data_IF_691674298619
#
_entry.id   IF_691674298619
#
_cell.length_a   1.000
_cell.length_b   1.000
_cell.length_c   1.000
_cell.angle_alpha   90.00
_cell.angle_beta   90.00
_cell.angle_gamma   90.00
#
_symmetry.space_group_name_H-M   'P 1'
#
loop_
_entity.id
_entity.type
_entity.pdbx_description
1 polymer ?
#
# COMPACT_ATOMS: atom_id res chain seq x y z
N UNK A 1 -13.12 -2.21 1.88
CA UNK A 1 -13.75 -2.04 3.56
C UNK A 1 -12.18 -0.93 3.66
N UNK A 2 -11.75 -0.16 4.25
CA UNK A 2 -10.83 0.56 4.99
C UNK A 2 -10.23 -0.55 6.03
N UNK A 3 -8.68 -1.22 5.52
CA UNK A 3 -8.30 -2.00 6.55
C UNK A 3 -7.58 -1.13 7.60
N UNK A 4 -7.56 0.03 7.59
CA UNK A 4 -6.42 1.12 8.87
C UNK A 4 -7.36 1.00 10.43
N UNK A 5 -9.13 1.23 10.40
CA UNK A 5 -9.63 0.45 11.71
C UNK A 5 -9.17 -0.61 12.40
N UNK A 6 -8.79 -1.54 11.61
CA UNK A 6 -8.14 -2.99 12.20
C UNK A 6 -7.43 -2.98 12.67
N UNK A 7 -6.10 -2.56 12.03
CA UNK A 7 -4.77 -2.10 12.32
C UNK A 7 -4.60 -1.34 13.65
N UNK A 8 -5.34 0.23 13.62
CA UNK A 8 -5.26 0.80 14.33
C UNK A 8 -5.86 -0.35 16.16
N UNK A 9 -6.99 -0.68 15.48
CA UNK A 9 -7.71 -1.82 16.92
C UNK A 9 -6.71 -2.97 17.40
N UNK A 10 -6.04 -3.71 16.15
CA UNK A 10 -4.95 -4.32 16.87
C UNK A 10 -4.02 -3.68 17.60
N UNK A 11 -3.41 -2.07 17.60
CA UNK A 11 -2.22 -1.62 17.86
C UNK A 11 -2.89 -1.12 19.29
N UNK A 12 -4.23 -0.80 19.27
CA UNK A 12 -5.09 -0.32 21.13
C UNK A 12 -5.07 -2.23 21.76
N UNK A 13 -5.31 -3.57 20.94
CA UNK A 13 -5.20 -4.67 22.20
C UNK A 13 -4.32 -5.14 22.55
N UNK A 14 -3.39 -5.14 21.23
CA UNK A 14 -1.65 -6.19 20.89
C UNK A 14 -1.12 -5.63 21.80
N UNK A 15 -0.97 -3.71 22.03
CA UNK A 15 0.31 -3.46 21.10
C UNK A 15 0.38 -2.79 20.24
N UNK A 16 1.70 -2.13 20.02
CA UNK A 16 2.12 -1.87 18.50
C UNK A 16 2.89 -3.14 17.65
N UNK A 17 3.92 -3.79 18.61
CA UNK A 17 4.64 -4.73 17.55
C UNK A 17 3.49 -5.92 17.27
N UNK A 18 2.82 -6.64 18.34
CA UNK A 18 1.60 -8.16 17.84
C UNK A 18 0.88 -7.56 17.12
N UNK A 19 0.29 -5.93 17.36
CA UNK A 19 -0.55 -5.49 16.39
C UNK A 19 -0.14 -4.97 14.61
N UNK A 20 0.92 -4.54 14.87
CA UNK A 20 2.27 -4.48 13.34
C UNK A 20 2.22 -5.95 12.87
N UNK A 21 2.46 -6.65 13.47
CA UNK A 21 2.86 -8.25 13.21
C UNK A 21 1.64 -8.94 12.36
N UNK A 22 0.94 -9.05 13.71
CA UNK A 22 -0.57 -9.98 13.30
C UNK A 22 -1.46 -9.33 12.20
N UNK A 23 -1.08 -7.81 11.71
CA UNK A 23 -1.66 -6.70 10.59
C UNK A 23 -1.15 -7.26 9.94
N UNK A 24 0.14 -7.21 9.51
CA UNK A 24 0.62 -7.23 8.90
C UNK A 24 0.23 -9.04 7.86
N UNK A 25 0.72 -10.25 8.67
CA UNK A 25 0.41 -11.27 8.55
C UNK A 25 -0.98 -11.28 7.94
N UNK A 26 -1.82 -11.08 8.30
CA UNK A 26 -3.62 -11.13 7.86
C UNK A 26 -3.50 -10.32 6.72
N UNK A 27 -2.50 -9.03 6.34
CA UNK A 27 -2.63 -8.58 5.21
C UNK A 27 -2.13 -9.34 3.71
N UNK A 28 -0.76 -9.92 3.83
CA UNK A 28 -0.52 -11.08 3.34
C UNK A 28 -1.05 -12.06 2.89
N UNK A 29 -1.15 -12.55 3.86
CA UNK A 29 -2.81 -13.82 3.61
C UNK A 29 -3.72 -13.60 2.61
N UNK A 30 -4.26 -12.24 2.87
CA UNK A 30 -5.59 -11.56 2.16
C UNK A 30 -5.31 -11.08 0.95
N UNK A 31 -3.93 -10.95 0.55
CA UNK A 31 -3.05 -10.67 -0.82
C UNK A 31 -2.63 -11.62 -1.37
N UNK A 32 -2.39 -12.44 -1.12
CA UNK A 32 -2.31 -14.00 -1.66
C UNK A 32 -3.25 -14.49 -2.18
N UNK A 33 -4.63 -14.60 -1.33
CA UNK A 33 -6.09 -14.77 -1.72
C UNK A 33 -6.43 -13.87 -2.98
N UNK A 34 -6.70 -12.80 -2.69
CA UNK A 34 -6.93 -11.69 -3.99
C UNK A 34 -6.41 -11.70 -4.95
N UNK A 35 -4.92 -11.85 -5.15
CA UNK A 35 -4.08 -11.92 -6.37
C UNK A 35 -4.80 -12.72 -7.44
N UNK A 36 -4.47 -13.94 -7.30
CA UNK A 36 -5.14 -14.99 -8.01
C UNK A 36 -6.56 -14.60 -8.50
N UNK A 37 -7.40 -14.28 -7.48
CA UNK A 37 -9.06 -14.15 -7.87
C UNK A 37 -8.89 -13.34 -8.24
N UNK A 38 -8.45 -12.11 -8.49
CA UNK A 38 -8.31 -10.82 -9.56
C UNK A 38 -7.85 -11.10 -11.09
N UNK A 39 -6.60 -12.10 -10.79
CA UNK A 39 -6.24 -12.80 -12.14
C UNK A 39 -7.55 -13.45 -12.99
N UNK A 40 -8.00 -14.40 -11.95
CA UNK A 40 -8.89 -15.05 -13.12
C UNK A 40 -9.86 -14.63 -13.27
N UNK A 41 -10.54 -13.70 -12.35
CA UNK A 41 -12.09 -12.16 -12.78
C UNK A 41 -11.27 -11.56 -14.00
N UNK A 42 -10.09 -11.17 -14.23
CA UNK A 42 -9.61 -9.59 -14.95
C UNK A 42 -10.49 -9.46 -16.28
N UNK A 43 -10.43 -11.08 -17.03
CA UNK A 43 -11.59 -10.55 -18.20
C UNK A 43 -12.73 -10.09 -17.95
N UNK A 44 -13.51 -10.76 -16.41
CA UNK A 44 -14.99 -10.39 -16.55
C UNK A 44 -15.14 -8.88 -15.81
N UNK A 45 -13.90 -8.40 -14.30
CA UNK A 45 -13.96 -7.74 -14.13
C UNK A 45 -13.40 -5.76 -14.96
N UNK A 46 -12.72 -6.12 -15.99
CA UNK A 46 -12.40 -5.30 -17.17
C UNK A 46 -13.45 -4.79 -17.91
N UNK A 47 -14.87 -5.57 -18.15
CA UNK A 47 -15.97 -5.41 -18.95
C UNK A 47 -17.23 -5.00 -17.52
N UNK A 48 -17.29 -4.68 -16.69
CA UNK A 48 -18.00 -3.97 -15.21
C UNK A 48 -18.11 -2.59 -15.79
N UNK A 49 -18.91 -1.93 -16.03
CA UNK A 49 -19.24 -0.41 -16.31
C UNK A 49 -18.70 0.32 -15.32
N UNK A 50 -18.86 0.06 -13.81
CA UNK A 50 -17.98 0.52 -12.80
C UNK A 50 -16.66 0.56 -12.82
N UNK A 51 -16.54 -0.07 -13.25
CA UNK A 51 -14.39 -0.14 -13.15
C UNK A 51 -14.18 0.23 -14.51
N UNK A 52 -14.76 0.71 -15.29
CA UNK A 52 -14.36 1.00 -16.70
C UNK A 52 -14.65 2.46 -16.60
N UNK A 53 -15.44 2.93 -16.31
CA UNK A 53 -16.04 4.75 -15.95
C UNK A 53 -15.09 5.50 -15.08
N UNK A 54 -15.00 4.85 -13.50
CA UNK A 54 -14.01 5.24 -12.59
C UNK A 54 -12.44 5.41 -12.81
N UNK A 55 -12.26 3.89 -13.86
CA UNK A 55 -10.95 3.87 -13.98
C UNK A 55 -10.28 4.45 -15.30
N UNK A 56 -11.34 4.97 -16.21
CA UNK A 56 -10.95 5.73 -17.43
C UNK A 56 -10.16 6.61 -17.23
N UNK A 57 -10.40 7.74 -16.37
CA UNK A 57 -9.19 8.37 -16.16
C UNK A 57 -7.84 8.21 -15.53
N UNK A 58 -8.39 7.67 -14.95
CA UNK A 58 -6.67 7.19 -14.77
C UNK A 58 -5.89 6.07 -15.04
N UNK A 59 -6.13 5.30 -16.37
CA UNK A 59 -5.90 4.38 -17.24
C UNK A 59 -4.03 4.63 -17.66
N UNK A 60 -4.82 5.97 -18.10
CA UNK A 60 -3.13 5.87 -18.74
C UNK A 60 -2.01 6.24 -17.40
N UNK A 61 -2.25 6.76 -15.94
CA UNK A 61 -1.47 5.96 -15.09
C UNK A 61 -1.37 4.91 -15.00
N UNK A 62 -2.37 4.17 -14.82
CA UNK A 62 -2.04 2.53 -14.51
C UNK A 62 -1.31 1.78 -15.69
N UNK A 63 -1.57 2.15 -16.95
CA UNK A 63 -0.83 1.16 -17.71
C UNK A 63 0.66 2.18 -17.74
N UNK A 64 1.14 3.11 -16.95
CA UNK A 64 2.14 3.50 -17.08
C UNK A 64 3.27 2.59 -15.86
N UNK A 65 2.06 2.66 -14.70
CA UNK A 65 2.59 1.38 -13.59
C UNK A 65 2.64 0.01 -14.06
N UNK A 66 1.96 -0.18 -14.59
CA UNK A 66 1.78 -1.82 -15.02
C UNK A 66 3.44 -2.18 -15.60
N UNK A 67 3.62 -1.50 -16.44
CA UNK A 67 5.65 -2.02 -16.97
C UNK A 67 6.30 -1.96 -16.21
N UNK A 68 6.65 -1.51 -14.33
CA UNK A 68 7.57 -1.44 -13.59
C UNK A 68 6.98 -1.90 -12.19
N UNK A 69 7.45 -2.34 -11.64
CA UNK A 69 7.61 -2.65 -10.30
C UNK A 69 7.78 -2.20 -9.36
N UNK A 70 8.23 -0.93 -9.83
CA UNK A 70 8.10 0.40 -8.90
C UNK A 70 7.38 1.21 -8.92
N UNK A 71 6.21 1.06 -9.88
CA UNK A 71 4.67 1.48 -9.85
C UNK A 71 4.15 0.85 -8.68
N UNK A 72 4.44 0.00 -8.86
CA UNK A 72 3.34 -0.88 -7.52
C UNK A 72 4.02 0.15 -6.18
N UNK A 73 4.89 -0.04 -6.14
CA UNK A 73 5.88 0.94 -4.84
C UNK A 73 5.23 2.12 -4.50
N UNK A 74 5.48 3.08 -5.49
CA UNK A 74 4.95 3.98 -5.64
C UNK A 74 3.49 4.28 -5.36
N UNK A 75 2.52 3.54 -6.10
CA UNK A 75 0.40 2.92 -5.72
C UNK A 75 1.06 2.88 -4.33
N UNK A 76 1.54 2.07 -3.58
CA UNK A 76 1.53 1.83 -2.01
C UNK A 76 1.95 2.84 -1.56
N UNK A 77 2.66 3.39 -1.31
CA UNK A 77 3.57 4.62 -0.56
C UNK A 77 2.72 5.66 -0.46
N UNK A 78 1.83 6.22 -1.47
CA UNK A 78 1.82 7.78 -1.90
C UNK A 78 -0.20 7.42 -1.49
N UNK A 79 -0.56 6.43 -1.49
CA UNK A 79 -2.00 6.27 -0.93
C UNK A 79 -3.15 6.93 -1.85
N UNK A 80 -2.27 7.57 -3.22
CA UNK A 80 -3.12 7.59 -4.00
C UNK A 80 -3.96 7.19 -4.91
N UNK A 81 -4.04 5.61 -4.85
CA UNK A 81 -5.06 4.88 -5.12
C UNK A 81 -5.90 3.72 -4.31
N UNK A 82 -7.07 3.70 -3.81
CA UNK A 82 -7.62 2.44 -3.30
C UNK A 82 -6.96 1.54 -3.47
N UNK A 83 -7.02 0.98 -2.45
CA UNK A 83 -6.57 -0.67 -2.04
C UNK A 83 -6.39 -2.02 -3.35
N UNK A 84 -8.46 -1.81 -3.43
CA UNK A 84 -8.32 -2.84 -3.66
C UNK A 84 -7.78 -2.72 -5.47
N UNK A 85 -8.02 -1.52 -5.85
CA UNK A 85 -7.93 -0.98 -7.16
C UNK A 85 -6.31 -1.03 -7.58
N UNK A 86 -5.12 -1.19 -6.58
CA UNK A 86 -3.96 -1.39 -7.25
C UNK A 86 -4.00 -2.92 -6.87
N UNK A 87 -4.96 -4.20 -6.12
CA UNK A 87 -4.40 -5.27 -6.04
C UNK A 87 -4.80 -5.66 -7.89
N UNK A 88 -5.92 -5.76 -7.85
CA UNK A 88 -6.95 -5.40 -9.15
C UNK A 88 -6.13 -5.61 -10.05
N UNK A 89 -5.40 -4.55 -10.43
CA UNK A 89 -4.62 -3.77 -11.58
C UNK A 89 -3.24 -4.53 -11.45
N UNK A 90 -2.12 -4.88 -10.25
CA UNK A 90 -1.34 -5.78 -10.38
C UNK A 90 -1.25 -6.77 -10.61
N UNK A 91 -2.15 -7.40 -10.45
CA UNK A 91 -3.00 -9.04 -10.75
C UNK A 91 -2.99 -8.88 -12.38
N UNK A 92 -3.36 -8.09 -12.83
CA UNK A 92 -3.55 -8.24 -14.17
C UNK A 92 -2.20 -7.99 -14.88
N UNK A 93 -1.25 -7.41 -14.66
CA UNK A 93 0.28 -7.11 -15.16
C UNK A 93 1.25 -8.00 -15.27
N UNK A 94 2.26 -7.84 -15.73
CA UNK A 94 3.14 -9.32 -15.85
C UNK A 94 3.75 -9.87 -14.59
N UNK A 95 2.94 -8.93 -13.41
CA UNK A 95 3.81 -9.27 -12.03
C UNK A 95 3.41 -10.84 -11.74
N UNK A 96 4.36 -11.74 -10.98
CA UNK A 96 4.09 -12.95 -10.61
C UNK A 96 3.59 -12.45 -8.96
N UNK A 97 3.05 -13.78 -8.63
CA UNK A 97 2.69 -13.17 -7.14
C UNK A 97 3.41 -13.18 -6.31
N UNK A 98 4.90 -14.26 -6.03
CA UNK A 98 6.19 -13.63 -5.20
C UNK A 98 6.49 -12.44 -5.58
N UNK A 99 6.85 -12.01 -6.30
CA UNK A 99 6.79 -10.65 -6.41
C UNK A 99 6.16 -9.59 -5.79
N UNK A 100 4.93 -9.32 -6.37
CA UNK A 100 3.68 -8.72 -5.34
C UNK A 100 3.75 -9.40 -4.10
N UNK A 101 3.95 -10.05 -3.72
CA UNK A 101 3.62 -10.42 -2.27
C UNK A 101 5.31 -9.41 -1.64
N UNK A 102 6.09 -9.97 -1.96
CA UNK A 102 7.39 -8.95 -1.61
C UNK A 102 7.28 -7.73 -2.01
N UNK A 103 7.22 -7.41 -2.63
CA UNK A 103 6.68 -6.03 -3.27
C UNK A 103 6.36 -4.92 -1.69
N UNK A 104 4.83 -5.73 -1.80
CA UNK A 104 3.46 -5.53 -1.00
C UNK A 104 3.97 -5.57 0.41
N UNK A 105 4.47 -6.52 0.75
CA UNK A 105 5.04 -6.83 2.26
C UNK A 105 5.79 -5.55 2.47
N UNK A 106 7.16 -5.59 1.52
CA UNK A 106 7.66 -4.14 2.12
C UNK A 106 7.23 -3.18 2.36
N UNK A 107 6.57 -2.63 1.48
CA UNK A 107 5.85 -1.52 1.28
C UNK A 107 4.83 -0.83 2.37
N UNK A 108 4.16 -2.03 2.52
CA UNK A 108 2.78 -1.99 3.46
C UNK A 108 3.22 -2.17 5.09
N UNK A 109 4.33 -2.36 5.25
CA UNK A 109 5.28 -2.44 6.88
C UNK A 109 5.48 -0.74 7.54
N UNK A 110 5.91 0.26 6.78
CA UNK A 110 5.79 1.17 7.57
C UNK A 110 4.15 1.98 7.64
N UNK A 111 3.26 1.52 6.83
CA UNK A 111 2.33 2.11 6.67
C UNK A 111 1.33 1.12 8.01
N UNK A 112 1.49 -0.04 8.26
CA UNK A 112 0.59 -1.26 9.10
C UNK A 112 1.44 -0.43 10.43
N UNK A 113 2.26 -0.82 10.60
CA UNK A 113 3.57 0.00 12.01
C UNK A 113 2.90 1.36 12.35
N UNK A 114 3.02 2.57 11.14
CA UNK A 114 2.34 3.63 11.41
C UNK A 114 0.40 3.39 12.34
N UNK A 115 -0.08 2.85 11.94
CA UNK A 115 -1.33 2.64 12.25
C UNK A 115 -1.62 1.99 13.70
N UNK A 116 -0.85 0.86 13.70
CA UNK A 116 -0.85 0.40 15.15
C UNK A 116 0.31 0.91 16.08
N UNK A 117 1.13 1.52 15.88
CA UNK A 117 1.20 2.86 16.77
C UNK A 117 0.19 3.48 16.94
N UNK A 118 -0.60 4.19 16.25
CA UNK A 118 -1.50 5.16 16.90
C UNK A 118 -2.40 4.54 17.56
N UNK A 119 -3.04 3.39 17.11
CA UNK A 119 -3.75 2.76 18.27
C UNK A 119 -2.84 2.16 19.40
N UNK A 120 -1.67 1.92 19.91
CA UNK A 120 -1.36 1.87 21.21
C UNK A 120 -1.16 2.88 21.85
N UNK A 121 -0.67 4.19 20.86
CA UNK A 121 -0.74 5.59 21.67
C UNK A 121 -2.28 6.13 22.29
N UNK A 122 -3.60 5.53 21.62
CA UNK A 122 -4.63 5.55 21.99
C UNK A 122 -5.02 4.18 23.46
N UNK A 123 -4.51 3.24 23.15
CA UNK A 123 -4.39 2.56 24.52
C UNK A 123 -3.67 2.90 25.74
N UNK A 124 -2.23 3.75 25.69
CA UNK A 124 -1.78 4.10 26.97
C UNK A 124 -1.63 5.69 26.99
N UNK A 125 -2.90 6.09 26.42
CA UNK A 125 -3.02 7.60 26.93
C UNK A 125 -2.54 8.34 28.38
N UNK A 126 -2.67 7.61 28.96
CA UNK A 126 -2.40 7.83 30.30
C UNK A 126 -0.38 8.09 30.46
N UNK A 127 0.69 8.09 29.82
CA UNK A 127 1.23 7.05 29.83
C UNK A 127 2.33 8.13 28.74
N UNK A 128 2.32 9.53 29.34
CA UNK A 128 2.92 10.89 28.36
C UNK A 128 3.78 10.51 27.41
N UNK A 129 5.49 10.15 28.00
CA UNK A 129 6.55 9.61 27.96
C UNK A 129 6.71 8.47 26.64
N UNK A 130 5.78 7.22 27.33
CA UNK A 130 5.88 6.50 25.65
C UNK A 130 5.22 6.49 24.29
N UNK A 131 4.22 7.57 24.83
CA UNK A 131 3.20 8.02 23.72
C UNK A 131 3.84 9.16 22.62
N UNK A 132 4.80 10.10 23.22
CA UNK A 132 5.46 10.96 22.51
C UNK A 132 6.64 10.37 21.73
N UNK A 133 6.64 9.06 22.30
CA UNK A 133 8.42 8.20 21.69
C UNK A 133 7.34 7.20 20.60
N UNK A 134 6.69 6.75 20.62
CA UNK A 134 5.25 5.93 19.88
C UNK A 134 4.55 7.06 18.59
N UNK A 135 4.59 8.68 18.85
CA UNK A 135 3.71 9.23 18.34
C UNK A 135 5.04 9.86 17.30
N UNK A 136 6.34 9.86 17.71
CA UNK A 136 7.57 10.54 17.00
C UNK A 136 7.70 8.96 15.58
N UNK A 137 7.92 8.20 16.12
CA UNK A 137 8.07 7.06 15.52
C UNK A 137 7.35 6.94 14.43
N UNK A 138 5.65 7.01 14.82
CA UNK A 138 4.82 6.78 13.84
C UNK A 138 4.71 7.91 12.84
N UNK A 139 4.88 9.21 13.00
CA UNK A 139 5.30 10.28 12.11
C UNK A 139 6.18 10.52 11.41
N UNK A 140 7.65 9.87 11.91
CA UNK A 140 8.97 9.03 11.11
C UNK A 140 8.53 8.15 10.09
N UNK A 141 8.15 7.21 10.60
CA UNK A 141 7.44 6.19 9.74
C UNK A 141 6.60 6.57 8.32
N UNK A 142 5.86 7.13 8.45
CA UNK A 142 4.97 8.08 7.53
C UNK A 142 5.52 9.04 6.80
N UNK A 143 6.63 9.86 7.58
CA UNK A 143 7.39 10.58 6.75
C UNK A 143 8.31 10.14 5.62
N UNK A 144 9.38 8.79 6.41
CA UNK A 144 9.90 8.17 5.50
C UNK A 144 9.24 7.31 4.08
N UNK A 145 7.89 6.84 4.38
CA UNK A 145 7.16 6.73 3.08
C UNK A 145 6.61 7.44 2.36
N UNK A 146 6.22 8.71 2.93
CA UNK A 146 6.14 9.72 1.88
C UNK A 146 7.37 10.08 1.29
N UNK A 147 8.40 10.24 1.90
CA UNK A 147 9.61 10.51 1.56
C UNK A 147 10.37 9.58 0.06
N UNK A 148 10.18 8.53 0.24
CA UNK A 148 10.21 7.24 -0.44
C UNK A 148 9.48 7.19 -1.54
N UNK A 149 8.45 7.79 -1.94
CA UNK A 149 7.29 8.18 -2.61
C UNK A 149 7.46 9.42 -3.71
N UNK A 150 8.23 10.01 -2.94
CA UNK A 150 8.65 11.18 -3.45
C UNK A 150 9.63 11.06 -4.33
N UNK A 151 10.71 10.49 -3.80
CA UNK A 151 12.23 10.34 -4.70
C UNK A 151 11.82 9.75 -5.67
N UNK A 152 11.10 8.41 -5.67
CA UNK A 152 10.66 7.42 -6.50
C UNK A 152 9.87 8.48 -7.55
N UNK A 153 9.27 9.01 -7.40
CA UNK A 153 8.42 10.45 -8.32
C UNK A 153 9.79 10.93 -9.23
N UNK A 154 10.49 11.50 -8.05
CA UNK A 154 11.60 12.61 -8.90
C UNK A 154 12.48 12.00 -9.76
N UNK A 155 13.22 10.35 -9.58
CA UNK A 155 13.71 9.59 -11.05
C UNK A 155 13.25 9.28 -11.70
N UNK A 156 11.66 9.15 -11.33
CA UNK A 156 10.91 8.44 -13.35
C UNK A 156 10.93 10.23 -14.05
N UNK A 157 11.03 11.24 -13.37
CA UNK A 157 10.80 12.43 -14.21
C UNK A 157 11.81 12.70 -15.08
N UNK A 158 13.19 12.16 -14.45
CA UNK A 158 14.35 12.28 -15.45
C UNK A 158 15.18 11.48 -16.25
N UNK A 159 14.09 9.98 -16.64
CA UNK A 159 14.26 9.11 -17.69
C UNK A 159 13.42 9.05 -18.74
N UNK A 160 12.91 10.53 -18.82
CA UNK A 160 12.50 10.54 -20.16
C UNK A 160 13.63 11.11 -21.46
N UNK A 161 13.90 9.48 -22.26
CA UNK A 161 14.89 9.87 -23.40
C UNK A 161 13.91 10.89 -24.37
N UNK A 162 14.35 12.15 -24.80
CA UNK A 162 14.53 13.01 -25.89
C UNK A 162 14.11 12.13 -26.85
N UNK A 163 13.50 11.47 -27.29
CA UNK A 163 13.17 10.98 -28.75
C UNK A 163 12.63 12.51 -29.47
N UNK A 164 13.74 13.22 -29.98
CA UNK A 164 13.56 14.24 -31.00
C UNK A 164 15.47 14.12 -31.26
N UNK A 165 15.69 13.14 -32.10
CA UNK A 165 16.99 13.75 -33.28
C UNK A 165 16.30 12.67 -34.56
#
# INVERSE_FOLDING_TARGET
>A
MPLTPYWALLGYRCGWRDGCLLGWVAVMVALAIQFPLFRLAGSKLSQTVWFTAKTRRLQPTLERFQADSAGLVWARLAWALPFALVNAWAAQGPLRLWQFLLLSGLTLVPNIAGVALSGDVVANWNQPESNARHFAMALGLLGFAGLVGWALRRFRHKKKPTADA
#
